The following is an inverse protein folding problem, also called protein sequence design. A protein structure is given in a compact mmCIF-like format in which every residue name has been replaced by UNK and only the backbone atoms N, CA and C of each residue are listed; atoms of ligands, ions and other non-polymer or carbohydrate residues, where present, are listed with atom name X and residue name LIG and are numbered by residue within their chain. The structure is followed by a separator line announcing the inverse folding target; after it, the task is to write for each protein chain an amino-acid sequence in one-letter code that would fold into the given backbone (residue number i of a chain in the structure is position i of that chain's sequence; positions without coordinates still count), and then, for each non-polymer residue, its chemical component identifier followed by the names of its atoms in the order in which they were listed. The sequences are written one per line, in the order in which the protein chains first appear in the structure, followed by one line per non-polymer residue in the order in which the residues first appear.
data_IF_329103647283
#
_entry.id   IF_329103647283
#
_cell.length_a   1.000
_cell.length_b   1.000
_cell.length_c   1.000
_cell.angle_alpha   90.00
_cell.angle_beta   90.00
_cell.angle_gamma   90.00
#
_symmetry.space_group_name_H-M   'P 1'
#
loop_
_entity.id
_entity.type
_entity.pdbx_description
1 polymer ?
#
# COMPACT_ATOMS: atom_id res chain seq x y z
N UNK A 1 -5.81 15.70 7.29
CA UNK A 1 -6.63 14.24 7.10
C UNK A 1 -7.46 14.47 8.44
N UNK A 2 -7.19 15.51 9.51
CA UNK A 2 -8.20 15.66 10.19
C UNK A 2 -9.83 16.43 10.23
N UNK A 3 -9.35 17.27 8.93
CA UNK A 3 -10.80 17.81 8.57
C UNK A 3 -11.37 17.39 7.89
N UNK A 4 -11.27 15.73 6.61
CA UNK A 4 -11.80 14.67 5.74
C UNK A 4 -12.33 13.80 6.45
N UNK A 5 -12.20 13.44 7.99
CA UNK A 5 -12.08 12.23 8.58
C UNK A 5 -11.54 10.86 8.10
N UNK A 6 -10.54 11.05 7.68
CA UNK A 6 -9.83 10.18 6.75
C UNK A 6 -9.99 9.15 7.85
N UNK A 7 -10.64 7.75 7.34
CA UNK A 7 -10.25 6.15 7.99
C UNK A 7 -9.16 5.87 7.83
N UNK A 8 -8.50 5.95 6.80
CA UNK A 8 -7.37 4.98 5.77
C UNK A 8 -6.78 5.63 4.48
N UNK A 9 -5.65 5.83 4.84
CA UNK A 9 -4.82 6.53 3.89
C UNK A 9 -3.65 5.97 3.43
N UNK A 10 -3.39 5.98 1.86
CA UNK A 10 -2.57 5.21 1.29
C UNK A 10 -1.54 6.25 0.57
N UNK A 11 -0.12 6.39 1.40
CA UNK A 11 0.62 7.42 0.96
C UNK A 11 1.85 6.50 0.01
N UNK A 12 1.87 7.05 -0.95
CA UNK A 12 2.95 6.80 -2.30
C UNK A 12 3.72 7.70 -2.23
N UNK A 13 5.45 7.41 -2.61
CA UNK A 13 6.24 8.20 -3.07
C UNK A 13 6.58 9.14 -2.18
N UNK A 14 6.95 8.73 -0.83
CA UNK A 14 7.02 10.00 0.29
C UNK A 14 8.61 9.85 0.00
N UNK A 15 9.38 9.89 -0.56
CA UNK A 15 10.87 9.80 -0.65
C UNK A 15 11.63 10.15 0.94
N UNK A 16 11.08 9.04 1.88
CA UNK A 16 11.89 9.55 3.23
C UNK A 16 13.13 8.98 3.62
N UNK A 17 13.97 8.39 4.08
CA UNK A 17 14.73 7.15 4.50
C UNK A 17 13.98 6.25 5.23
N UNK A 18 15.11 5.16 4.57
CA UNK A 18 15.00 3.70 5.43
C UNK A 18 15.05 3.61 7.14
N UNK A 19 16.00 4.28 7.19
CA UNK A 19 16.54 4.43 8.43
C UNK A 19 16.22 5.51 9.96
N UNK A 20 14.61 6.32 8.83
CA UNK A 20 14.16 7.08 9.95
C UNK A 20 12.48 6.78 9.63
N UNK A 21 12.18 5.72 10.42
CA UNK A 21 10.53 4.66 10.25
C UNK A 21 9.90 6.12 10.57
N UNK A 22 10.16 6.58 11.48
CA UNK A 22 9.19 7.73 12.83
C UNK A 22 8.80 9.05 11.82
N UNK A 23 9.73 9.04 10.51
CA UNK A 23 9.47 10.78 9.70
C UNK A 23 8.28 10.92 9.20
N UNK A 24 7.54 10.03 9.51
CA UNK A 24 6.06 10.29 8.43
C UNK A 24 4.98 10.02 9.48
N UNK A 25 5.39 10.10 11.19
CA UNK A 25 4.11 9.84 12.13
C UNK A 25 3.18 10.87 12.01
N UNK A 26 1.90 10.53 11.87
CA UNK A 26 0.80 11.28 12.35
C UNK A 26 -0.18 10.83 13.39
N UNK A 27 -0.59 12.12 14.01
CA UNK A 27 -1.25 11.83 15.31
C UNK A 27 -2.51 11.13 15.01
N UNK A 28 -3.05 9.64 15.90
CA UNK A 28 -4.22 9.59 15.80
C UNK A 28 -4.13 8.07 14.82
N UNK A 29 -3.13 7.69 13.76
CA UNK A 29 -2.65 7.11 12.57
C UNK A 29 -1.80 5.84 13.33
N UNK A 30 -1.88 4.59 13.00
CA UNK A 30 -1.01 3.75 12.76
C UNK A 30 -0.06 3.41 11.87
N UNK A 31 1.12 3.46 11.42
CA UNK A 31 1.70 3.87 9.86
C UNK A 31 2.41 2.05 10.26
N UNK A 32 2.17 1.68 8.93
CA UNK A 32 2.26 0.56 8.07
C UNK A 32 3.17 1.19 6.83
N UNK A 33 4.51 0.87 7.20
CA UNK A 33 5.26 0.98 6.25
C UNK A 33 6.23 -0.41 5.82
N UNK A 34 6.19 -0.18 4.48
CA UNK A 34 7.18 -1.08 3.57
C UNK A 34 8.25 -0.67 2.96
N UNK A 35 9.33 -0.85 2.80
CA UNK A 35 10.53 0.28 2.22
C UNK A 35 10.69 -0.99 0.68
N UNK A 36 10.84 0.11 -0.23
CA UNK A 36 10.98 -0.78 -1.26
C UNK A 36 13.09 -1.65 -1.58
N UNK A 37 13.01 -2.68 -1.76
CA UNK A 37 14.09 -2.89 -1.61
C UNK A 37 15.28 -2.99 -3.16
N UNK A 38 14.43 -2.39 -4.34
CA UNK A 38 15.35 -2.62 -5.71
C UNK A 38 15.29 -0.71 -5.76
N UNK A 39 14.48 -0.01 -5.91
CA UNK A 39 15.05 1.30 -5.98
C UNK A 39 14.98 2.57 -4.76
N UNK A 40 15.96 3.45 -5.57
CA UNK A 40 16.33 4.29 -4.46
C UNK A 40 15.54 5.51 -3.91
N UNK A 41 14.46 5.39 -4.68
CA UNK A 41 13.62 6.30 -4.53
C UNK A 41 12.07 5.82 -4.49
N UNK A 42 11.23 6.44 -2.95
CA UNK A 42 10.06 6.19 -2.74
C UNK A 42 9.58 5.35 -1.68
N UNK A 43 9.59 5.54 -0.93
CA UNK A 43 8.80 4.94 0.24
C UNK A 43 7.09 4.43 -0.18
N UNK A 44 6.42 3.27 0.26
CA UNK A 44 4.76 3.36 0.42
C UNK A 44 4.90 3.25 1.96
N UNK A 45 4.05 4.07 2.23
CA UNK A 45 3.47 4.19 3.72
C UNK A 45 1.66 4.16 3.81
N UNK A 46 1.36 2.89 4.55
CA UNK A 46 -0.21 3.06 4.94
C UNK A 46 -0.45 3.59 5.66
N UNK A 47 -1.08 4.66 6.32
CA UNK A 47 -1.63 5.36 7.04
C UNK A 47 -2.78 5.06 7.65
N UNK A 48 -2.98 4.81 9.02
CA UNK A 48 -4.65 3.97 8.72
C UNK A 48 -5.01 4.20 10.49
N UNK A 49 -5.79 4.79 10.90
CA UNK A 49 -6.35 4.66 11.94
C UNK A 49 -7.00 3.55 12.93
N UNK A 50 -7.33 2.59 12.33
CA UNK A 50 -7.98 1.02 12.48
C UNK A 50 -6.27 0.19 13.04
N UNK A 51 -6.77 -0.51 13.56
CA UNK A 51 -5.61 -1.86 13.57
C UNK A 51 -5.91 -2.94 12.81
N UNK A 52 -4.54 -2.94 11.99
CA UNK A 52 -4.44 -4.05 10.84
C UNK A 52 -3.38 -4.76 10.86
N UNK A 53 -3.77 -6.30 10.10
CA UNK A 53 -2.30 -6.99 10.14
C UNK A 53 -1.60 -7.03 9.03
N UNK A 54 -0.46 -6.64 8.60
CA UNK A 54 0.58 -6.74 7.38
C UNK A 54 0.02 -8.47 6.90
N UNK A 55 -0.17 -8.05 5.29
CA UNK A 55 -0.20 -9.46 4.77
C UNK A 55 1.33 -9.74 3.85
N UNK A 56 1.28 -10.65 3.88
CA UNK A 56 2.85 -11.44 2.85
C UNK A 56 1.92 -11.33 1.11
N UNK A 57 2.14 -10.66 0.53
CA UNK A 57 1.72 -10.87 -1.22
C UNK A 57 2.88 -11.36 -1.61
N UNK A 58 2.40 -12.69 -2.28
CA UNK A 58 3.35 -12.96 -3.45
C UNK A 58 3.99 -11.74 -4.28
N UNK A 59 5.23 -12.19 -4.88
CA UNK A 59 5.78 -11.18 -6.13
C UNK A 59 5.40 -10.74 -7.42
N UNK A 60 4.99 -9.81 -6.85
CA UNK A 60 4.00 -9.27 -8.45
C UNK A 60 5.05 -9.32 -9.57
N UNK A 61 4.89 -10.07 -10.97
CA UNK A 61 5.91 -9.87 -12.07
C UNK A 61 5.77 -8.30 -12.34
N UNK A 62 7.09 -7.30 -12.28
CA UNK A 62 6.78 -6.06 -12.68
C UNK A 62 6.36 -4.87 -11.70
N UNK A 63 5.55 -5.31 -10.84
CA UNK A 63 4.86 -4.55 -9.70
C UNK A 63 5.39 -4.98 -8.20
N UNK A 64 5.39 -3.41 -7.55
CA UNK A 64 5.55 -3.44 -6.24
C UNK A 64 4.15 -3.01 -5.45
N UNK A 65 4.55 -4.57 -4.37
CA UNK A 65 2.58 -4.51 -3.83
C UNK A 65 2.79 -4.31 -2.14
N UNK A 66 2.35 -3.87 -1.57
CA UNK A 66 2.47 -3.89 -0.10
C UNK A 66 1.06 -4.14 0.25
N UNK A 67 0.44 -4.71 1.84
CA UNK A 67 -0.95 -4.45 1.88
C UNK A 67 -1.09 -5.18 3.60
N UNK A 68 -2.37 -4.54 3.97
CA UNK A 68 -2.87 -5.47 5.25
C UNK A 68 -3.96 -5.93 5.38
N UNK A 69 -4.35 -6.54 5.64
CA UNK A 69 -5.65 -7.27 6.26
C UNK A 69 -6.54 -6.00 7.46
N UNK A 70 -7.71 -5.29 7.29
CA UNK A 70 -8.78 -4.87 8.08
C UNK A 70 -9.69 -5.56 8.88
N UNK A 71 -9.58 -5.94 9.90
CA UNK A 71 -10.99 -6.34 10.06
C UNK A 71 -11.66 -5.94 10.59
N UNK A 72 -12.76 -5.72 9.89
CA UNK A 72 -14.03 -4.81 10.28
C UNK A 72 -14.88 -5.32 11.26
N UNK A 73 -15.29 -4.63 12.01
CA UNK A 73 -16.01 -5.26 13.58
C UNK A 73 -17.34 -5.61 12.62
N UNK A 74 -17.97 -6.94 12.95
CA UNK A 74 -19.73 -7.44 12.57
C UNK A 74 -19.27 -7.90 10.67
N UNK A 75 -18.10 -7.90 10.34
CA UNK A 75 -18.50 -8.17 8.73
C UNK A 75 -17.09 -8.40 8.46
N UNK A 76 -17.02 -9.12 6.96
CA UNK A 76 -15.69 -9.96 6.21
C UNK A 76 -14.62 -8.96 6.17
N UNK A 77 -13.75 -9.75 6.71
CA UNK A 77 -11.88 -9.13 6.25
C UNK A 77 -12.14 -8.53 5.35
N UNK A 78 -11.29 -6.82 5.15
CA UNK A 78 -10.92 -5.99 3.75
C UNK A 78 -9.72 -6.36 3.96
N UNK A 79 -9.03 -6.89 2.45
CA UNK A 79 -7.59 -6.48 2.06
C UNK A 79 -7.42 -4.94 1.18
N UNK A 80 -6.55 -4.26 1.95
CA UNK A 80 -6.04 -2.85 1.23
C UNK A 80 -4.64 -3.38 0.05
N UNK A 81 -4.19 -3.77 -0.83
CA UNK A 81 -3.01 -3.46 -1.04
C UNK A 81 -2.91 -2.77 -2.28
N UNK A 82 -1.53 -1.95 -2.00
CA UNK A 82 -0.96 -0.51 -2.08
C UNK A 82 0.27 -1.13 -3.36
N UNK A 83 -0.05 -0.59 -4.67
CA UNK A 83 0.50 -1.10 -5.66
C UNK A 83 1.17 0.02 -6.72
N UNK A 84 2.72 -0.35 -7.03
CA UNK A 84 3.20 0.67 -7.93
C UNK A 84 3.88 0.20 -9.03
N UNK A 85 3.60 0.55 -10.31
CA UNK A 85 3.59 0.17 -11.59
C UNK A 85 5.42 1.22 -11.63
N UNK A 86 6.23 0.80 -11.70
CA UNK A 86 7.52 1.83 -12.35
C UNK A 86 7.72 2.48 -13.57
N UNK A 87 6.86 1.85 -14.64
CA UNK A 87 6.98 2.58 -15.98
C UNK A 87 5.79 2.18 -16.68
N UNK A 88 5.22 3.22 -17.40
CA UNK A 88 4.26 2.95 -18.47
C UNK A 88 4.50 1.73 -19.57
N UNK A 89 6.13 1.12 -19.41
CA UNK A 89 6.04 0.19 -20.96
C UNK A 89 5.04 -0.91 -20.46
N UNK A 90 4.01 -1.06 -21.97
CA UNK A 90 3.03 -1.45 -22.68
C UNK A 90 3.03 -3.19 -22.15
N UNK A 91 4.35 -3.66 -22.55
CA UNK A 91 4.30 -5.27 -22.21
C UNK A 91 4.78 -5.85 -21.14
N UNK A 92 4.64 -4.50 -19.56
CA UNK A 92 4.89 -5.08 -18.16
C UNK A 92 2.94 -5.00 -17.94
N UNK A 93 2.46 -5.79 -18.60
CA UNK A 93 1.28 -5.61 -17.66
C UNK A 93 1.34 -6.61 -16.62
N UNK A 94 0.66 -6.02 -15.54
CA UNK A 94 0.66 -7.29 -14.35
C UNK A 94 -0.30 -8.42 -14.76
N UNK A 95 1.12 -9.88 -14.74
CA UNK A 95 -0.12 -10.67 -15.05
C UNK A 95 0.08 -11.52 -13.53
N UNK A 96 -0.88 -11.57 -12.37
CA UNK A 96 -0.95 -12.01 -11.69
C UNK A 96 -2.41 -11.56 -10.81
N UNK A 97 -3.08 -12.65 -10.79
CA UNK A 97 -4.39 -12.71 -10.21
C UNK A 97 -4.07 -12.52 -8.75
N UNK A 98 -4.34 -11.26 -7.98
CA UNK A 98 -4.02 -11.36 -6.49
C UNK A 98 -5.30 -12.06 -5.72
N UNK A 99 -4.91 -13.46 -5.68
CA UNK A 99 -5.72 -14.10 -5.12
C UNK A 99 -5.78 -14.48 -3.67
N UNK A 100 -6.16 -13.35 -2.60
CA UNK A 100 -6.37 -13.21 -1.38
C UNK A 100 -7.35 -13.39 -0.78
N UNK A 101 -8.65 -14.37 -1.31
CA UNK A 101 -9.52 -15.25 -0.92
C UNK A 101 -10.90 -13.78 -0.12
N UNK A 102 -10.11 -12.94 0.13
CA UNK A 102 -11.25 -11.57 0.49
C UNK A 102 -11.46 -10.46 -0.32
N UNK A 103 -12.49 -9.55 0.00
CA UNK A 103 -13.19 -8.83 -0.72
C UNK A 103 -11.62 -7.84 -0.74
N UNK A 104 -11.03 -7.40 -2.02
CA UNK A 104 -9.75 -6.53 -2.30
C UNK A 104 -10.03 -5.07 -2.84
N UNK A 105 -9.35 -4.38 -1.96
CA UNK A 105 -9.28 -3.23 -2.81
C UNK A 105 -7.59 -2.69 -2.89
N UNK A 106 -7.70 -2.66 -4.39
CA UNK A 106 -6.48 -2.76 -4.78
C UNK A 106 -6.71 -0.53 -5.55
N UNK A 107 -4.81 -0.41 -4.90
CA UNK A 107 -5.19 1.34 -4.89
C UNK A 107 -3.32 1.39 -5.42
N UNK A 108 -3.03 2.44 -6.53
CA UNK A 108 -1.82 2.56 -6.43
C UNK A 108 -1.41 3.48 -7.80
N UNK A 109 -0.63 3.94 -7.95
CA UNK A 109 -0.22 5.02 -8.91
C UNK A 109 0.75 3.65 -10.00
N UNK A 110 -0.44 3.57 -11.02
CA UNK A 110 -0.37 2.69 -11.98
C UNK A 110 0.37 2.76 -13.12
N UNK A 111 0.80 4.44 -13.37
CA UNK A 111 1.82 5.23 -14.38
C UNK A 111 1.30 4.50 -15.15
N UNK A 112 -0.04 4.37 -16.14
CA UNK A 112 -0.62 3.85 -17.05
C UNK A 112 -2.00 5.33 -17.72
N UNK A 113 -1.27 5.39 -18.50
CA UNK A 113 -2.82 6.67 -19.68
C UNK A 113 -3.78 5.37 -20.07
N UNK A 114 -5.15 6.05 -19.59
CA UNK A 114 -6.63 4.98 -20.40
C UNK A 114 -5.98 5.38 -21.65
#
# INVERSE_FOLDING_TARGET
MSENSIDIALVQETYLKPNRPKACSIAGYVQLRTDRTYSSKGYRSVLQTLPTAPINIPPLTNMEATGCRLAMTGHSTLVIVSVYLPSPNWLARPKSPLCLGDAVILFGDFNCKT
#
